data_IF_403253190984
#
_entry.id   IF_403253190984
#
_cell.length_a   1.000
_cell.length_b   1.000
_cell.length_c   1.000
_cell.angle_alpha   90.00
_cell.angle_beta   90.00
_cell.angle_gamma   90.00
#
_symmetry.space_group_name_H-M   'P 1'
#
loop_
_entity.id
_entity.type
_entity.pdbx_description
1 polymer ?
#
# COMPACT_ATOMS: atom_id res chain seq x y z
N UNK A 1 -3.14 15.03 -8.75
CA UNK A 1 -3.76 13.96 -9.12
C UNK A 1 -4.05 12.81 -8.55
N UNK A 2 -5.05 12.26 -7.85
CA UNK A 2 -5.33 11.35 -6.81
C UNK A 2 -3.60 9.70 -7.67
N UNK A 3 -3.04 9.43 -7.19
CA UNK A 3 -2.34 8.31 -8.15
C UNK A 3 -2.96 6.71 -7.86
N UNK A 4 -3.52 6.20 -8.12
CA UNK A 4 -4.27 4.81 -8.66
C UNK A 4 -3.07 3.85 -8.52
N UNK A 5 -3.17 2.93 -7.66
CA UNK A 5 -2.32 2.01 -7.85
C UNK A 5 -2.73 0.77 -8.30
N UNK A 6 -2.06 -0.37 -8.04
CA UNK A 6 -2.60 -1.47 -8.95
C UNK A 6 -1.67 -2.74 -7.89
N UNK A 7 -2.26 -4.22 -8.51
CA UNK A 7 -1.67 -5.04 -7.63
C UNK A 7 -0.26 -5.27 -8.78
N UNK A 8 1.11 -5.75 -7.73
CA UNK A 8 2.02 -5.20 -7.96
C UNK A 8 2.95 -4.52 -8.31
N UNK A 9 2.70 -3.41 -7.97
CA UNK A 9 3.21 -1.83 -7.38
C UNK A 9 3.37 -1.56 -6.49
N UNK A 10 5.67 -1.42 -6.55
CA UNK A 10 5.96 -1.36 -5.19
C UNK A 10 5.47 -0.05 -5.00
N UNK A 11 5.46 0.45 -3.95
CA UNK A 11 5.09 0.98 -2.58
C UNK A 11 5.89 1.60 -1.39
N UNK A 12 5.82 2.73 -0.77
CA UNK A 12 6.24 2.75 0.42
C UNK A 12 5.54 3.94 1.26
N UNK A 13 4.88 3.28 2.24
CA UNK A 13 3.98 4.81 3.01
C UNK A 13 4.80 6.22 2.85
N UNK A 14 4.11 7.23 2.62
CA UNK A 14 4.59 8.60 2.60
C UNK A 14 5.26 9.14 3.73
N UNK A 15 4.69 8.65 4.87
CA UNK A 15 5.21 9.48 5.96
C UNK A 15 4.55 8.99 7.57
N UNK A 16 5.41 9.11 8.68
CA UNK A 16 5.63 8.23 9.54
C UNK A 16 6.53 6.98 9.72
N UNK A 17 6.24 5.67 9.93
CA UNK A 17 6.87 4.49 10.12
C UNK A 17 7.30 4.28 8.63
N UNK A 18 8.24 3.59 8.42
CA UNK A 18 8.42 2.86 7.32
C UNK A 18 7.67 1.49 7.06
N UNK A 19 6.64 1.64 5.78
CA UNK A 19 6.27 0.67 5.23
C UNK A 19 6.46 0.29 3.88
N UNK A 20 7.32 -0.58 3.26
CA UNK A 20 7.70 -0.91 1.74
C UNK A 20 6.99 -1.98 1.45
N UNK A 21 6.84 -1.66 0.87
CA UNK A 21 5.97 -3.79 0.02
C UNK A 21 5.60 -3.39 -1.17
N UNK A 22 4.73 -4.44 -1.37
CA UNK A 22 3.88 -4.84 -3.25
C UNK A 22 2.41 -4.97 -2.81
N UNK A 23 1.67 -3.92 -3.37
CA UNK A 23 0.32 -4.06 -3.48
C UNK A 23 -0.25 -5.55 -4.05
N UNK A 24 -0.59 -6.06 -2.81
CA UNK A 24 -1.18 -7.49 -3.24
C UNK A 24 -2.90 -7.52 -3.56
N UNK A 25 -3.36 -6.44 -2.94
CA UNK A 25 -5.21 -6.22 -3.38
C UNK A 25 -5.41 -5.46 -3.26
N UNK A 26 -6.68 -4.61 -4.63
CA UNK A 26 -7.29 -3.74 -4.50
C UNK A 26 -8.67 -4.02 -4.22
N UNK A 27 -9.25 -2.92 -3.51
CA UNK A 27 -10.51 -3.20 -2.89
C UNK A 27 -11.34 -2.10 -2.79
N UNK A 28 -12.67 -2.17 -2.89
CA UNK A 28 -13.40 -0.86 -2.96
C UNK A 28 -14.49 -1.14 -1.28
N UNK A 29 -14.34 -0.39 -0.50
CA UNK A 29 -15.24 -0.57 1.02
C UNK A 29 -16.51 -0.67 0.61
N UNK A 30 -17.57 -0.93 1.70
CA UNK A 30 -19.06 -0.57 1.56
C UNK A 30 -19.39 0.86 1.45
N UNK A 31 -18.31 1.76 2.04
CA UNK A 31 -18.71 2.78 2.17
C UNK A 31 -18.08 3.99 0.30
N UNK A 32 -17.90 2.87 -0.34
CA UNK A 32 -17.00 3.39 -1.94
C UNK A 32 -15.73 3.72 -1.12
N UNK A 33 -14.68 4.22 -0.37
CA UNK A 33 -13.37 4.14 -0.56
C UNK A 33 -12.74 2.66 -1.28
N UNK A 34 -11.76 3.61 -1.98
CA UNK A 34 -10.57 2.29 -2.71
C UNK A 34 -9.38 1.97 -1.10
N UNK A 35 -9.04 0.72 -1.29
CA UNK A 35 -7.99 0.52 -0.38
C UNK A 35 -7.10 -0.37 -0.82
N UNK A 36 -5.94 -0.42 -0.51
CA UNK A 36 -4.92 -1.41 -0.77
C UNK A 36 -3.97 -2.29 0.35
N UNK A 37 -4.22 -3.28 -0.47
CA UNK A 37 -3.32 -4.17 0.70
C UNK A 37 -2.35 -3.88 0.34
N UNK A 38 -0.90 -4.04 1.11
CA UNK A 38 0.43 -4.09 0.80
C UNK A 38 0.93 -5.03 1.84
N UNK A 39 1.77 -5.78 0.87
CA UNK A 39 2.45 -6.75 1.78
C UNK A 39 3.91 -6.33 1.92
N UNK A 40 4.71 -6.31 2.98
CA UNK A 40 5.74 -5.53 3.46
C UNK A 40 6.97 -6.68 2.77
N UNK A 41 8.07 -6.05 2.54
CA UNK A 41 9.28 -6.52 2.21
C UNK A 41 10.15 -6.49 3.34
N UNK A 42 9.79 -5.26 3.62
CA UNK A 42 10.97 -4.91 5.32
C UNK A 42 11.79 -6.48 6.04
N UNK A 43 13.12 -6.50 6.23
CA UNK A 43 13.45 -7.51 6.58
C UNK A 43 12.93 -7.89 7.81
N UNK A 44 12.47 -6.63 8.78
CA UNK A 44 11.84 -6.78 10.07
C UNK A 44 11.13 -7.56 10.20
N UNK A 45 9.84 -7.11 8.85
CA UNK A 45 8.81 -7.86 9.19
C UNK A 45 7.94 -8.15 7.68
N UNK A 46 8.99 -8.47 7.04
CA UNK A 46 8.76 -9.20 5.84
C UNK A 46 7.40 -10.26 5.51
N UNK A 47 6.60 -10.25 4.70
CA UNK A 47 4.99 -10.97 4.95
C UNK A 47 3.72 -10.16 5.44
N UNK A 48 4.03 -9.27 6.29
CA UNK A 48 3.32 -8.59 7.02
C UNK A 48 2.54 -7.85 6.08
N UNK A 49 0.98 -8.02 5.94
CA UNK A 49 -0.03 -7.47 5.51
C UNK A 49 -0.73 -5.77 5.84
N UNK A 50 -0.78 -5.05 5.53
CA UNK A 50 -1.26 -3.96 5.99
C UNK A 50 -2.59 -3.26 4.85
N UNK A 51 -3.58 -2.58 5.37
CA UNK A 51 -4.15 -1.59 4.39
C UNK A 51 -3.94 -0.54 4.57
N UNK A 52 -4.29 0.31 3.42
CA UNK A 52 -3.84 1.63 3.41
C UNK A 52 -4.76 2.43 2.37
N UNK A 53 -5.26 3.62 2.39
CA UNK A 53 -5.90 4.58 1.47
C UNK A 53 -4.37 5.21 0.71
N UNK A 54 -5.03 5.56 -0.50
CA UNK A 54 -3.97 6.01 -1.59
C UNK A 54 -2.78 6.57 -1.42
N UNK A 55 -3.71 8.12 -0.20
CA UNK A 55 -2.60 9.33 0.50
C UNK A 55 -1.78 9.16 0.84
N UNK A 56 -1.69 7.56 1.74
CA UNK A 56 -0.78 7.58 3.03
C UNK A 56 0.54 6.79 1.76
N UNK A 57 0.09 6.55 0.76
CA UNK A 57 1.09 5.42 -0.17
C UNK A 57 1.70 6.43 -1.58
N UNK A 58 3.16 5.92 -1.30
CA UNK A 58 3.55 6.41 -3.21
C UNK A 58 4.91 5.72 -3.12
N UNK A 59 4.91 5.78 -4.80
CA UNK A 59 5.91 4.89 -5.46
C UNK A 59 7.21 4.56 -4.52
N UNK A 60 7.55 3.39 -4.79
CA UNK A 60 9.08 3.09 -4.30
C UNK A 60 9.91 2.71 -6.02
N UNK A 61 10.60 3.51 -6.49
CA UNK A 61 11.50 3.21 -7.53
C UNK A 61 12.24 1.97 -7.48
#
# INVERSE_FOLDING_TARGET
>A
MSQSFKVGDLVRKRAGYEYPGIIVSVFTTRAGAVRYVVEADHPGFAGMLHIFNGEQLQPRA
#
